data_IF_694660297766
#
_entry.id   IF_694660297766
#
_cell.length_a   1.000
_cell.length_b   1.000
_cell.length_c   1.000
_cell.angle_alpha   90.00
_cell.angle_beta   90.00
_cell.angle_gamma   90.00
#
_symmetry.space_group_name_H-M   'P 1'
#
loop_
_entity.id
_entity.type
_entity.pdbx_description
1 polymer ?
#
# COMPACT_ATOMS: atom_id res chain seq x y z
N UNK A 1 -6.19 -51.75 -21.23
CA UNK A 1 -6.11 -51.06 -22.28
C UNK A 1 -7.15 -50.46 -23.06
N UNK A 2 -7.49 -49.15 -23.35
CA UNK A 2 -8.41 -49.14 -24.24
C UNK A 2 -8.53 -49.27 -25.57
N UNK A 3 -10.33 -49.85 -25.75
CA UNK A 3 -10.10 -50.24 -27.10
C UNK A 3 -11.54 -49.60 -27.66
N UNK A 4 -11.83 -49.36 -28.64
CA UNK A 4 -13.08 -48.32 -29.30
C UNK A 4 -14.27 -49.19 -28.69
N UNK A 5 -14.39 -49.94 -28.15
CA UNK A 5 -15.67 -50.66 -27.46
C UNK A 5 -15.52 -50.12 -26.24
N UNK A 6 -14.89 -49.57 -25.22
CA UNK A 6 -14.23 -49.14 -24.12
C UNK A 6 -14.18 -48.02 -23.60
N UNK A 7 -13.96 -47.03 -25.18
CA UNK A 7 -13.48 -45.89 -24.92
C UNK A 7 -14.64 -45.12 -25.10
N UNK A 8 -15.04 -44.03 -23.90
CA UNK A 8 -16.00 -42.86 -23.82
C UNK A 8 -15.65 -41.65 -24.52
N UNK A 9 -14.55 -41.65 -25.84
CA UNK A 9 -14.49 -40.79 -26.34
C UNK A 9 -15.20 -41.04 -28.27
N UNK A 10 -15.38 -40.18 -28.50
CA UNK A 10 -15.51 -40.05 -30.02
C UNK A 10 -14.46 -39.86 -30.88
N UNK A 11 -14.18 -40.35 -31.89
CA UNK A 11 -13.54 -40.27 -32.89
C UNK A 11 -13.72 -39.46 -33.95
N UNK A 12 -12.97 -39.06 -35.02
CA UNK A 12 -12.85 -38.41 -36.50
C UNK A 12 -13.08 -39.71 -37.17
N UNK A 13 -13.31 -39.55 -38.79
CA UNK A 13 -13.55 -40.64 -39.60
C UNK A 13 -12.34 -40.93 -39.54
N UNK A 14 -11.76 -42.43 -39.66
CA UNK A 14 -10.30 -42.97 -39.89
C UNK A 14 -9.85 -42.92 -39.00
N UNK A 15 -10.43 -42.29 -37.48
CA UNK A 15 -9.27 -42.18 -36.26
C UNK A 15 -9.97 -43.45 -35.14
N UNK A 16 -9.38 -43.77 -34.67
CA UNK A 16 -9.16 -45.04 -33.43
C UNK A 16 -8.49 -44.92 -32.29
N UNK A 17 -8.95 -45.38 -31.34
CA UNK A 17 -8.00 -45.46 -29.63
C UNK A 17 -6.36 -45.77 -30.00
N UNK A 18 -6.50 -46.17 -31.00
CA UNK A 18 -4.65 -46.69 -31.41
C UNK A 18 -3.78 -45.33 -31.83
N UNK A 19 -4.24 -43.83 -32.30
CA UNK A 19 -4.25 -43.05 -32.88
C UNK A 19 -3.97 -41.65 -31.85
N UNK A 20 -4.72 -42.13 -30.28
CA UNK A 20 -4.61 -41.46 -29.09
C UNK A 20 -4.02 -42.38 -28.17
N UNK A 21 -3.49 -43.39 -28.35
CA UNK A 21 -2.38 -44.20 -27.08
C UNK A 21 -1.13 -44.27 -27.35
N UNK A 22 -0.83 -43.66 -25.99
CA UNK A 22 0.49 -43.98 -26.23
C UNK A 22 1.31 -44.89 -24.65
N UNK A 23 1.29 -46.45 -25.60
CA UNK A 23 0.90 -47.35 -24.47
C UNK A 23 2.64 -47.59 -23.86
N UNK A 24 3.76 -47.04 -24.38
CA UNK A 24 4.74 -46.90 -23.75
C UNK A 24 4.84 -45.66 -23.00
N UNK A 25 3.66 -45.08 -22.74
CA UNK A 25 3.72 -43.89 -21.85
C UNK A 25 3.86 -44.65 -20.23
N UNK A 26 4.88 -44.13 -19.37
CA UNK A 26 5.01 -44.78 -17.66
C UNK A 26 4.63 -43.34 -16.95
N UNK A 27 3.68 -43.45 -16.56
CA UNK A 27 3.60 -42.05 -15.68
C UNK A 27 4.65 -41.96 -14.28
N UNK A 28 5.10 -41.08 -14.14
CA UNK A 28 6.05 -40.95 -13.18
C UNK A 28 5.36 -40.27 -11.95
N UNK A 29 5.57 -41.08 -10.68
CA UNK A 29 5.27 -40.42 -9.62
C UNK A 29 6.74 -40.28 -8.44
N UNK A 30 6.44 -39.34 -7.68
CA UNK A 30 7.36 -39.01 -6.78
C UNK A 30 7.94 -39.68 -5.79
N UNK A 31 7.01 -41.06 -5.56
CA UNK A 31 7.15 -42.01 -4.77
C UNK A 31 8.41 -42.74 -5.26
N UNK A 32 8.64 -42.48 -6.43
CA UNK A 32 9.60 -43.52 -7.14
C UNK A 32 10.50 -43.61 -7.27
N UNK A 33 11.21 -42.49 -7.01
CA UNK A 33 12.11 -41.80 -7.04
C UNK A 33 13.42 -42.29 -5.88
N UNK A 34 14.50 -42.41 -6.18
CA UNK A 34 15.71 -42.99 -5.24
C UNK A 34 16.18 -41.57 -4.53
N UNK A 35 16.67 -41.71 -3.63
CA UNK A 35 16.96 -40.70 -2.29
C UNK A 35 18.06 -39.89 -3.13
N UNK A 36 19.01 -40.54 -3.75
CA UNK A 36 20.21 -39.81 -4.57
C UNK A 36 19.47 -38.66 -5.48
N UNK A 37 18.12 -39.17 -6.30
CA UNK A 37 17.45 -38.35 -7.09
C UNK A 37 16.81 -37.16 -6.56
N UNK A 38 16.34 -37.65 -5.38
CA UNK A 38 16.01 -36.79 -4.50
C UNK A 38 16.38 -35.59 -4.21
N UNK A 39 17.75 -36.13 -3.54
CA UNK A 39 18.63 -35.08 -3.30
C UNK A 39 19.70 -34.40 -4.56
N UNK A 40 19.64 -34.63 -5.49
CA UNK A 40 20.06 -33.53 -6.80
C UNK A 40 18.79 -33.05 -6.80
N UNK A 41 17.88 -32.84 -6.97
CA UNK A 41 16.77 -32.47 -7.68
C UNK A 41 16.77 -31.32 -6.19
N UNK A 42 16.86 -31.37 -5.16
CA UNK A 42 16.76 -30.66 -3.43
C UNK A 42 17.76 -29.32 -3.94
N UNK A 43 18.70 -30.21 -4.40
CA UNK A 43 19.83 -29.25 -4.52
C UNK A 43 20.14 -28.35 -5.35
N UNK A 44 19.02 -28.40 -6.53
CA UNK A 44 18.80 -27.34 -7.33
C UNK A 44 17.72 -26.64 -7.25
N UNK A 45 16.59 -27.12 -6.51
CA UNK A 45 15.21 -26.66 -6.47
C UNK A 45 15.41 -26.08 -5.19
N UNK A 46 15.67 -26.50 -4.04
CA UNK A 46 15.20 -26.28 -2.81
C UNK A 46 13.94 -27.40 -2.54
N UNK A 47 14.13 -27.88 -1.54
CA UNK A 47 13.05 -28.34 -0.49
C UNK A 47 11.25 -28.11 -0.71
N UNK A 48 11.57 -26.83 -0.63
CA UNK A 48 9.96 -26.47 -0.87
C UNK A 48 9.37 -26.43 -2.34
N UNK A 49 10.12 -26.80 -3.50
CA UNK A 49 9.63 -26.30 -4.48
C UNK A 49 9.42 -27.54 -5.60
N UNK A 50 8.57 -28.22 -5.21
CA UNK A 50 7.55 -29.74 -5.51
C UNK A 50 7.65 -29.78 -6.88
N UNK A 51 6.86 -28.65 -7.92
CA UNK A 51 7.15 -27.93 -9.25
C UNK A 51 8.37 -28.16 -9.78
N UNK A 52 9.32 -27.70 -9.26
CA UNK A 52 10.57 -27.71 -9.77
C UNK A 52 11.31 -28.91 -10.13
N UNK A 53 11.06 -29.35 -8.33
CA UNK A 53 11.74 -30.85 -8.27
C UNK A 53 11.26 -32.06 -9.35
N UNK A 54 9.50 -32.01 -9.65
CA UNK A 54 8.91 -32.73 -10.10
C UNK A 54 9.33 -32.65 -11.60
N UNK A 55 9.29 -31.22 -12.23
CA UNK A 55 9.81 -31.04 -13.63
C UNK A 55 11.34 -31.84 -14.22
N UNK A 56 12.00 -31.50 -13.07
CA UNK A 56 13.42 -31.85 -13.19
C UNK A 56 13.26 -33.41 -12.85
N UNK A 57 12.84 -34.13 -12.51
CA UNK A 57 12.56 -35.36 -13.05
C UNK A 57 11.98 -36.40 -13.70
N UNK A 58 10.58 -35.63 -13.95
CA UNK A 58 10.03 -36.04 -16.01
C UNK A 58 10.57 -35.86 -17.09
N UNK A 59 11.13 -34.24 -16.84
CA UNK A 59 11.92 -33.86 -18.61
C UNK A 59 13.64 -34.19 -18.18
N UNK A 60 14.02 -34.54 -16.81
CA UNK A 60 15.89 -34.64 -16.77
C UNK A 60 16.28 -33.13 -17.22
N UNK A 61 15.77 -32.24 -17.54
CA UNK A 61 16.01 -30.82 -17.68
C UNK A 61 16.69 -29.94 -17.02
N UNK A 62 17.46 -29.58 -16.41
CA UNK A 62 18.16 -28.56 -15.13
C UNK A 62 16.98 -27.29 -15.66
N UNK A 63 17.44 -27.12 -16.98
CA UNK A 63 16.68 -25.60 -17.69
C UNK A 63 15.32 -25.19 -17.10
N UNK A 64 14.61 -26.41 -17.60
CA UNK A 64 12.66 -26.49 -17.54
C UNK A 64 12.94 -26.32 -16.13
N UNK A 65 13.59 -27.02 -14.86
CA UNK A 65 13.17 -27.10 -13.69
C UNK A 65 13.49 -25.77 -13.02
N UNK A 66 14.98 -25.30 -12.89
CA UNK A 66 15.10 -23.40 -12.78
C UNK A 66 14.00 -22.61 -13.29
N UNK A 67 13.58 -23.19 -14.45
CA UNK A 67 12.98 -21.90 -15.02
C UNK A 67 11.32 -21.84 -13.84
N UNK A 68 10.94 -22.94 -13.81
CA UNK A 68 9.83 -23.59 -13.08
C UNK A 68 10.16 -22.81 -11.97
N UNK A 69 10.75 -23.29 -11.30
CA UNK A 69 11.23 -22.48 -9.64
C UNK A 69 11.22 -21.38 -9.83
N UNK A 70 12.05 -20.57 -11.19
CA UNK A 70 11.77 -18.74 -10.67
C UNK A 70 10.26 -18.52 -10.84
N UNK A 71 9.51 -19.25 -11.77
CA UNK A 71 8.19 -19.24 -11.76
C UNK A 71 7.42 -18.98 -10.98
N UNK A 72 7.58 -19.84 -10.14
CA UNK A 72 7.08 -20.13 -8.33
C UNK A 72 7.17 -19.34 -7.46
N UNK A 73 8.57 -18.75 -7.78
CA UNK A 73 8.87 -17.74 -6.88
C UNK A 73 8.38 -16.51 -6.47
N UNK A 74 8.71 -16.65 -8.02
CA UNK A 74 7.29 -15.14 -9.35
C UNK A 74 6.46 -14.62 -8.78
N UNK A 75 5.12 -16.16 -8.86
CA UNK A 75 3.52 -16.40 -8.53
C UNK A 75 3.76 -16.14 -6.93
N UNK A 76 4.60 -16.58 -6.11
CA UNK A 76 4.12 -16.51 -4.63
C UNK A 76 4.95 -14.67 -4.48
N UNK A 77 5.45 -14.52 -5.10
CA UNK A 77 5.61 -12.56 -4.45
C UNK A 77 4.57 -12.19 -4.98
N UNK A 78 3.80 -12.62 -6.62
CA UNK A 78 3.30 -11.65 -7.29
C UNK A 78 1.52 -12.36 -5.85
N UNK A 79 1.52 -12.93 -5.43
CA UNK A 79 0.45 -13.64 -4.63
C UNK A 79 0.23 -12.77 -3.44
N UNK A 80 1.54 -11.80 -2.56
CA UNK A 80 1.49 -11.32 -1.69
C UNK A 80 1.37 -9.60 -2.41
N UNK A 81 2.16 -9.37 -3.13
CA UNK A 81 1.31 -7.97 -3.31
C UNK A 81 0.43 -7.76 -4.21
N UNK A 82 -0.72 -8.76 -4.91
CA UNK A 82 -1.41 -8.39 -4.62
C UNK A 82 -2.96 -8.81 -3.64
N UNK A 83 -2.26 -9.26 -2.53
CA UNK A 83 -2.88 -9.64 -1.43
C UNK A 83 -3.04 -8.39 -0.33
N UNK A 84 -1.46 -7.02 -0.85
CA UNK A 84 -1.81 -6.08 -0.37
C UNK A 84 -2.52 -5.04 -0.15
N UNK A 85 -2.78 -4.60 1.12
CA UNK A 85 -3.44 -4.02 1.76
C UNK A 85 -3.03 -2.18 1.90
N UNK A 86 -3.48 -1.56 1.11
CA UNK A 86 -3.27 -0.26 1.38
C UNK A 86 -3.28 0.52 2.95
N UNK A 87 -2.41 1.16 3.66
CA UNK A 87 -1.86 1.90 4.57
C UNK A 87 -3.39 2.63 5.15
N UNK A 88 -3.29 2.99 6.04
CA UNK A 88 -4.05 4.24 6.44
C UNK A 88 -3.13 5.56 7.07
N UNK A 89 -4.09 6.79 6.95
CA UNK A 89 -2.99 7.72 7.96
C UNK A 89 -4.18 8.73 8.66
N UNK A 90 -4.10 9.27 9.53
CA UNK A 90 -5.42 9.78 10.33
C UNK A 90 -4.49 10.49 11.29
N UNK A 91 -5.35 11.91 11.99
CA UNK A 91 -4.76 12.78 12.56
C UNK A 91 -4.92 11.83 14.27
N UNK A 92 -3.57 12.11 14.69
CA UNK A 92 -3.88 11.14 16.12
C UNK A 92 -4.47 11.73 17.04
N UNK A 93 -5.47 10.62 17.80
CA UNK A 93 -6.94 10.78 18.32
C UNK A 93 -7.07 11.91 19.66
N UNK A 94 -5.74 12.33 20.06
CA UNK A 94 -5.36 12.77 21.20
C UNK A 94 -5.03 14.53 20.86
N UNK A 95 -4.87 14.67 19.81
CA UNK A 95 -5.19 16.01 18.90
C UNK A 95 -7.05 16.49 19.10
N UNK A 96 -6.71 17.62 19.61
CA UNK A 96 -7.76 18.41 19.94
C UNK A 96 -8.26 19.47 18.90
N UNK A 97 -9.79 18.57 17.95
CA UNK A 97 -10.27 19.76 16.80
C UNK A 97 -10.67 20.24 17.02
N UNK A 98 -11.29 22.08 16.84
CA UNK A 98 -12.39 22.36 17.03
C UNK A 98 -13.12 22.61 15.72
N UNK A 99 -14.34 22.04 15.55
CA UNK A 99 -15.32 21.47 14.54
C UNK A 99 -14.59 21.08 13.88
N UNK A 100 -14.08 19.75 13.75
CA UNK A 100 -13.24 19.26 13.03
C UNK A 100 -11.93 20.02 11.87
N UNK A 101 -11.34 20.35 12.22
CA UNK A 101 -10.05 21.09 11.68
C UNK A 101 -9.51 21.90 12.97
N UNK A 102 -7.91 21.66 12.49
CA UNK A 102 -6.72 22.00 13.40
C UNK A 102 -6.70 23.56 13.42
N UNK A 103 -6.89 24.26 14.49
CA UNK A 103 -6.29 25.69 15.08
C UNK A 103 -5.24 25.97 14.90
N UNK A 104 -4.57 26.86 14.41
CA UNK A 104 -3.48 27.31 14.76
C UNK A 104 -2.87 28.30 14.68
N UNK A 105 -1.21 28.93 14.77
CA UNK A 105 -1.13 30.32 15.14
C UNK A 105 -0.55 30.26 13.79
N UNK A 106 -0.59 31.98 13.42
CA UNK A 106 -0.35 32.68 12.99
C UNK A 106 1.33 32.52 12.81
N UNK A 107 2.45 32.76 11.83
CA UNK A 107 4.38 32.74 12.43
C UNK A 107 4.90 31.84 13.46
N UNK A 108 3.78 30.73 13.55
CA UNK A 108 4.38 29.82 14.68
C UNK A 108 4.03 28.73 13.83
N UNK A 109 5.69 27.95 14.74
CA UNK A 109 5.34 26.15 14.03
C UNK A 109 4.42 25.57 14.80
N UNK A 110 3.83 25.56 14.07
CA UNK A 110 2.76 24.14 14.82
C UNK A 110 2.72 23.19 14.39
N UNK A 111 2.35 21.81 15.14
CA UNK A 111 2.66 20.53 15.03
C UNK A 111 1.77 19.85 14.75
N UNK A 112 1.51 19.11 14.23
CA UNK A 112 0.36 17.90 14.05
C UNK A 112 0.77 16.51 14.09
N UNK A 113 0.41 15.98 15.15
CA UNK A 113 0.71 14.33 15.47
C UNK A 113 -0.44 14.00 14.08
N UNK A 114 0.27 12.62 13.49
CA UNK A 114 -0.26 11.55 12.88
C UNK A 114 -0.39 10.36 13.28
N UNK A 115 -1.36 9.07 13.09
CA UNK A 115 -1.17 8.02 13.33
C UNK A 115 -1.19 7.26 11.98
N UNK A 116 -0.77 6.17 11.81
CA UNK A 116 -0.68 5.80 10.26
C UNK A 116 -0.87 4.00 11.16
N UNK A 117 -1.41 3.34 10.18
CA UNK A 117 -2.16 1.70 10.37
C UNK A 117 -1.67 1.09 9.34
N UNK A 118 -1.50 -0.38 9.11
CA UNK A 118 -0.89 -0.81 7.89
C UNK A 118 -1.89 -2.29 8.57
N UNK A 119 -2.39 -3.28 7.63
CA UNK A 119 -3.60 -3.98 8.06
C UNK A 119 -2.06 -5.21 7.67
N UNK A 120 -1.54 -5.22 6.73
CA UNK A 120 0.06 -6.16 6.51
C UNK A 120 1.21 -6.46 7.41
N UNK A 121 0.69 -4.84 8.49
CA UNK A 121 1.99 -4.75 9.20
C UNK A 121 3.40 -4.44 8.22
N UNK A 122 3.32 -3.48 7.38
CA UNK A 122 4.26 -3.04 6.66
C UNK A 122 4.72 -1.52 7.19
N UNK A 123 5.92 -1.67 6.59
CA UNK A 123 6.51 -0.10 7.28
C UNK A 123 5.82 0.89 6.34
N UNK A 124 5.12 2.14 6.98
CA UNK A 124 4.88 2.98 6.38
C UNK A 124 5.10 4.36 6.93
N UNK A 125 4.99 5.35 5.35
CA UNK A 125 5.80 6.77 5.56
C UNK A 125 4.46 7.88 4.69
N UNK A 126 5.14 8.84 5.82
CA UNK A 126 4.16 9.76 5.25
C UNK A 126 4.29 10.56 4.25
N UNK A 127 3.81 11.33 3.15
CA UNK A 127 4.09 11.54 2.51
C UNK A 127 3.22 12.85 2.11
N UNK A 128 3.84 14.14 1.66
CA UNK A 128 2.68 15.79 1.99
C UNK A 128 2.97 15.65 0.29
N UNK A 129 1.62 16.60 0.55
CA UNK A 129 0.78 16.19 -1.11
C UNK A 129 0.91 18.00 -1.24
N UNK A 130 1.40 18.86 0.22
CA UNK A 130 1.16 20.04 0.02
C UNK A 130 2.21 20.95 -0.51
N UNK A 131 1.75 21.83 -2.24
CA UNK A 131 2.76 22.61 -2.52
C UNK A 131 3.49 24.02 -2.10
N UNK A 132 4.20 23.61 -0.86
CA UNK A 132 4.07 25.04 0.09
C UNK A 132 5.05 24.50 1.05
N UNK A 133 6.08 25.72 0.83
CA UNK A 133 7.28 25.91 2.12
C UNK A 133 6.92 26.41 3.56
N UNK A 134 5.65 26.32 3.43
CA UNK A 134 4.85 26.43 5.21
C UNK A 134 4.92 25.27 5.80
N UNK A 135 4.82 24.12 5.25
CA UNK A 135 4.59 22.31 5.17
C UNK A 135 5.77 22.07 5.15
N UNK A 136 5.77 20.82 6.17
CA UNK A 136 7.25 20.16 6.29
C UNK A 136 6.89 18.77 7.22
N UNK A 137 7.47 17.69 6.74
CA UNK A 137 7.32 16.36 7.68
C UNK A 137 8.54 16.33 8.71
N UNK A 138 7.98 15.88 9.36
CA UNK A 138 9.42 15.47 10.93
C UNK A 138 9.63 14.04 10.97
N UNK A 139 10.75 13.76 10.98
CA UNK A 139 10.77 12.52 11.04
C UNK A 139 10.38 11.18 11.37
N UNK A 140 9.50 11.41 12.35
CA UNK A 140 8.20 10.80 13.07
C UNK A 140 7.33 10.55 12.31
N UNK A 141 6.80 10.87 11.09
CA UNK A 141 5.31 11.53 9.94
C UNK A 141 4.68 12.46 10.78
N UNK A 142 5.31 13.11 11.93
CA UNK A 142 4.11 14.49 12.35
C UNK A 142 4.31 15.69 11.24
N UNK A 143 3.20 16.09 11.18
CA UNK A 143 3.15 17.60 10.33
C UNK A 143 3.80 18.73 11.41
N UNK A 144 4.79 19.60 10.34
CA UNK A 144 5.10 21.09 11.01
C UNK A 144 4.45 21.99 9.64
N UNK A 145 3.48 23.26 10.32
CA UNK A 145 3.18 23.74 9.63
C UNK A 145 3.28 25.44 10.14
N UNK A 146 4.06 26.04 9.43
CA UNK A 146 4.25 27.73 9.91
C UNK A 146 2.92 28.51 9.06
N UNK A 147 1.89 29.11 8.84
CA UNK A 147 0.93 29.43 8.52
C UNK A 147 1.47 30.86 8.85
N UNK A 148 0.66 31.32 6.80
CA UNK A 148 0.45 33.07 6.77
C UNK A 148 -0.89 33.25 6.51
N UNK A 149 -1.06 34.06 6.86
CA UNK A 149 -2.72 34.70 6.59
C UNK A 149 -3.04 34.75 4.97
N UNK A 150 -2.15 35.65 4.74
CA UNK A 150 -1.99 35.84 2.94
C UNK A 150 -1.48 35.04 2.31
N UNK A 151 -0.85 33.38 2.59
CA UNK A 151 -0.76 32.84 1.62
C UNK A 151 -1.49 31.34 1.90
N UNK A 152 -2.65 31.30 1.61
CA UNK A 152 -3.25 30.03 1.81
C UNK A 152 -2.89 28.56 1.64
N UNK A 153 -2.77 27.74 2.04
CA UNK A 153 -2.05 26.40 1.90
C UNK A 153 -3.19 25.08 1.86
N UNK A 154 -3.04 24.73 1.24
CA UNK A 154 -3.88 23.15 0.94
C UNK A 154 -3.31 22.31 1.55
N UNK A 155 -3.47 21.86 3.07
CA UNK A 155 -2.89 20.05 3.81
C UNK A 155 -3.48 19.10 3.02
N UNK A 156 -2.43 18.13 2.63
CA UNK A 156 -3.06 16.97 2.17
C UNK A 156 -1.93 16.22 2.34
N UNK A 157 -2.32 14.93 3.17
CA UNK A 157 -1.15 14.23 3.03
C UNK A 157 -1.88 12.29 2.65
N UNK A 158 -1.05 11.37 2.29
CA UNK A 158 -0.97 10.54 2.18
C UNK A 158 -0.02 9.75 2.89
N UNK A 159 -0.38 8.37 3.46
CA UNK A 159 0.21 7.18 3.46
C UNK A 159 0.73 6.28 2.87
N UNK A 160 2.35 6.20 2.48
CA UNK A 160 3.00 4.91 1.59
C UNK A 160 3.20 3.49 2.12
N UNK A 161 3.17 2.76 2.07
CA UNK A 161 3.55 1.23 2.64
C UNK A 161 5.30 1.33 1.87
N UNK A 162 6.31 -0.12 2.36
CA UNK A 162 6.91 -0.30 1.65
C UNK A 162 6.84 -1.36 0.76
N UNK A 163 5.44 -1.91 0.53
CA UNK A 163 5.51 -2.46 -1.25
C UNK A 163 4.67 -1.60 -2.47
N UNK A 164 4.21 -0.08 -2.03
CA UNK A 164 4.31 0.98 -3.04
C UNK A 164 2.47 1.13 -3.00
N UNK A 165 1.68 0.65 -2.56
CA UNK A 165 0.66 1.10 -1.88
C UNK A 165 0.52 2.39 -1.27
N UNK A 166 -0.70 3.31 -1.83
CA UNK A 166 -0.77 4.48 -1.38
C UNK A 166 -2.58 4.67 -0.64
N UNK A 167 -2.51 4.89 0.62
CA UNK A 167 -3.70 5.21 1.61
C UNK A 167 -4.37 6.09 0.82
N UNK A 168 -5.71 6.65 1.42
CA UNK A 168 -6.45 7.77 0.63
C UNK A 168 -5.79 8.84 0.77
N UNK A 169 -6.32 10.30 0.61
CA UNK A 169 -5.63 11.31 0.70
C UNK A 169 -6.80 12.11 2.42
N UNK A 170 -5.86 12.52 3.12
CA UNK A 170 -5.58 12.80 4.16
C UNK A 170 -5.87 14.23 4.13
N UNK A 171 -7.19 15.04 3.75
CA UNK A 171 -7.84 16.38 3.71
C UNK A 171 -7.34 17.38 5.40
N UNK A 172 -6.72 18.22 5.59
CA UNK A 172 -6.49 18.90 6.73
C UNK A 172 -7.63 19.79 6.68
N UNK A 173 -8.32 20.36 6.93
CA UNK A 173 -9.04 21.16 7.12
C UNK A 173 -8.51 22.50 8.44
N UNK A 174 -7.83 23.33 7.77
CA UNK A 174 -7.08 24.78 9.23
C UNK A 174 -7.78 25.89 9.54
N UNK A 175 -7.79 26.32 10.54
CA UNK A 175 -8.31 28.10 10.92
C UNK A 175 -6.82 28.26 11.42
N UNK A 176 -6.68 29.50 10.78
CA UNK A 176 -5.29 30.62 11.50
C UNK A 176 -5.79 31.69 12.05
N UNK A 177 -5.45 31.26 13.30
CA UNK A 177 -5.49 32.53 14.23
C UNK A 177 -4.57 33.80 14.28
N UNK A 178 -4.49 34.49 14.00
CA UNK A 178 -3.21 35.75 13.39
C UNK A 178 -2.72 36.20 14.51
N UNK A 179 -2.59 36.15 15.45
CA UNK A 179 -1.77 36.50 16.88
C UNK A 179 -2.38 37.67 17.87
N UNK A 180 -2.93 38.23 16.65
CA UNK A 180 -3.47 39.30 16.87
C UNK A 180 -2.81 40.71 17.47
N UNK A 181 -1.18 39.88 17.19
CA UNK A 181 -0.03 41.51 17.78
C UNK A 181 -0.16 41.75 18.95
N UNK A 182 -0.19 40.61 19.93
CA UNK A 182 -0.37 40.67 21.35
C UNK A 182 -1.31 41.57 21.79
N UNK A 183 -2.74 42.35 20.82
CA UNK A 183 -3.03 43.52 21.55
C UNK A 183 -4.90 42.74 21.76
N UNK A 184 -5.18 41.78 21.15
CA UNK A 184 -6.46 40.99 20.92
C UNK A 184 -6.24 39.89 21.39
N UNK A 185 -7.57 38.80 20.95
CA UNK A 185 -7.58 37.30 21.05
C UNK A 185 -8.33 37.17 19.46
N UNK A 186 -8.05 35.86 19.27
CA UNK A 186 -8.99 35.80 18.09
C UNK A 186 -10.26 35.45 18.36
N UNK A 187 -10.94 35.73 17.50
CA UNK A 187 -12.82 35.61 17.62
C UNK A 187 -12.99 34.35 16.79
N UNK A 188 -13.45 33.57 17.75
CA UNK A 188 -14.02 32.13 17.30
C UNK A 188 -15.51 32.15 16.68
N UNK A 189 -16.26 33.28 16.38
CA UNK A 189 -17.20 33.76 15.96
C UNK A 189 -17.41 32.75 14.62
N UNK A 190 -18.41 32.03 13.93
CA UNK A 190 -17.66 31.65 12.58
C UNK A 190 -18.01 32.62 11.85
N UNK A 191 -19.12 33.89 11.78
CA UNK A 191 -19.04 34.24 11.35
C UNK A 191 -18.26 35.61 10.77
N UNK A 192 -17.44 35.62 11.25
CA UNK A 192 -16.30 36.43 11.54
C UNK A 192 -14.51 36.16 10.57
N UNK A 193 -15.04 34.58 10.27
CA UNK A 193 -14.11 33.86 9.80
C UNK A 193 -13.83 34.53 8.10
N UNK A 194 -12.78 34.31 7.69
CA UNK A 194 -12.56 34.70 6.01
C UNK A 194 -11.99 33.52 5.84
N UNK A 195 -13.06 33.16 4.52
CA UNK A 195 -12.69 31.89 4.09
C UNK A 195 -11.88 31.89 2.86
N UNK A 196 -10.87 30.72 2.65
CA UNK A 196 -10.17 30.45 1.18
C UNK A 196 -9.86 28.45 1.12
N UNK A 197 -9.76 28.61 -0.16
CA UNK A 197 -9.84 26.78 -0.68
C UNK A 197 -11.02 26.08 -0.46
N UNK A 198 -12.03 26.77 -0.49
CA UNK A 198 -13.23 25.98 -0.71
C UNK A 198 -13.70 25.64 1.09
N UNK A 199 -13.07 26.32 2.06
CA UNK A 199 -13.55 26.58 3.03
C UNK A 199 -12.15 25.51 3.71
N UNK A 200 -10.70 24.99 3.16
CA UNK A 200 -10.18 24.37 3.34
C UNK A 200 -9.14 25.19 4.84
N UNK A 201 -9.16 26.40 4.37
CA UNK A 201 -8.10 27.57 4.64
C UNK A 201 -9.19 28.47 5.18
N UNK A 202 -8.77 28.84 6.69
CA UNK A 202 -9.84 30.13 7.38
C UNK A 202 -8.64 30.49 7.86
N UNK A 203 -9.30 31.75 8.18
CA UNK A 203 -8.50 33.19 8.83
C UNK A 203 -9.52 33.55 9.78
N UNK A 204 -9.50 33.81 11.23
CA UNK A 204 -9.45 34.40 12.35
C UNK A 204 -9.86 36.10 12.52
N UNK A 205 -11.07 36.89 12.74
CA UNK A 205 -10.14 37.91 12.96
C UNK A 205 -9.76 38.43 14.43
N UNK A 206 -9.21 39.71 14.68
CA UNK A 206 -9.18 40.05 16.15
C UNK A 206 -9.90 40.86 16.85
N UNK A 207 -10.81 40.48 18.01
CA UNK A 207 -11.52 41.06 19.19
C UNK A 207 -9.91 42.11 19.68
N UNK A 208 -9.93 43.15 19.64
CA UNK A 208 -9.15 43.94 20.37
C UNK A 208 -9.33 44.00 21.88
N UNK A 209 -8.14 44.19 22.66
CA UNK A 209 -8.54 44.49 24.12
C UNK A 209 -9.10 46.02 24.23
N UNK A 210 -9.59 46.51 25.58
CA UNK A 210 -10.64 47.89 25.37
C UNK A 210 -9.67 48.87 25.13
N UNK A 211 -8.09 48.94 25.20
CA UNK A 211 -7.14 49.95 25.17
C UNK A 211 -6.32 49.81 24.11
N UNK A 212 -6.67 48.92 23.08
CA UNK A 212 -6.61 49.16 21.61
C UNK A 212 -7.38 48.72 20.19
N UNK A 213 -8.37 49.82 20.93
CA UNK A 213 -9.75 50.12 19.86
C UNK A 213 -9.25 50.88 18.78
#
# INVERSE_FOLDING_TARGET
RVTTNNSVFIYDAGQSTNDYQHPEFVPVFSDSLSQAQVNQAVTLCGADNQECIYDYFVTKDAAVAVSTKAKKETIEIQKIDLANSPPVVEIFSQVKLTNNRWVVQENAVNILQLTTTDADMDNVTVVSLSNSSAVSLLPNGSVQFVPFKNNPVRLSLQARDSRGAYSSILNIPVTVCPSCNGRGVCDSNPSSLVEYLDGMFRVQTCICLPAFT
#
